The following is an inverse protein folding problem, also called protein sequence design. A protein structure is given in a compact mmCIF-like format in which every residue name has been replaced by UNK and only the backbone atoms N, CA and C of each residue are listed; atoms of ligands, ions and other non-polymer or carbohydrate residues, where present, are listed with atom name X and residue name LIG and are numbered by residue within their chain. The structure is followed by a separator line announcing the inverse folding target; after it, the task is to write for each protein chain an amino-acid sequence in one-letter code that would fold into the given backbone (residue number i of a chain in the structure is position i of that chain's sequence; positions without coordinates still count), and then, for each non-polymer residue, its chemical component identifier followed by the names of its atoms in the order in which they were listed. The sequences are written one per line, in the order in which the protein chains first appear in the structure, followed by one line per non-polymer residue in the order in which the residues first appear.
data_IF_050251898700
#
_entry.id   IF_050251898700
#
_cell.length_a   1.000
_cell.length_b   1.000
_cell.length_c   1.000
_cell.angle_alpha   90.00
_cell.angle_beta   90.00
_cell.angle_gamma   90.00
#
_symmetry.space_group_name_H-M   'P 1'
#
loop_
_entity.id
_entity.type
_entity.pdbx_description
1 polymer ?
#
# COMPACT_ATOMS: atom_id res chain seq x y z
N UNK A 1 -34.11 -8.52 -31.30
CA UNK A 1 -32.82 -8.85 -30.56
C UNK A 1 -31.78 -8.49 -30.70
N UNK A 2 -30.69 -7.74 -31.76
CA UNK A 2 -29.67 -6.63 -31.88
C UNK A 2 -29.88 -5.43 -30.65
N UNK A 3 -31.32 -4.76 -30.45
CA UNK A 3 -31.50 -3.73 -29.67
C UNK A 3 -30.93 -4.26 -28.35
N UNK A 4 -31.34 -4.98 -27.71
CA UNK A 4 -31.03 -5.93 -26.53
C UNK A 4 -29.69 -5.92 -26.36
N UNK A 5 -28.37 -6.59 -27.61
CA UNK A 5 -27.09 -7.16 -27.35
C UNK A 5 -26.30 -5.00 -27.59
N UNK A 6 -27.09 -4.49 -28.32
CA UNK A 6 -26.46 -2.68 -28.06
C UNK A 6 -26.54 -2.36 -26.77
N UNK A 7 -27.94 -2.62 -25.87
CA UNK A 7 -28.28 -1.59 -24.67
C UNK A 7 -27.02 -2.45 -23.95
N UNK A 8 -26.92 -3.77 -23.70
CA UNK A 8 -25.83 -4.90 -22.75
C UNK A 8 -24.71 -4.06 -23.24
N UNK A 9 -24.24 -4.19 -24.59
CA UNK A 9 -23.00 -3.68 -24.77
C UNK A 9 -22.29 -2.61 -24.70
N UNK A 10 -23.56 -1.12 -24.16
CA UNK A 10 -23.34 0.32 -24.05
C UNK A 10 -23.75 -0.45 -21.96
N UNK A 11 -23.94 -0.71 -21.53
CA UNK A 11 -23.69 -0.73 -20.14
C UNK A 11 -22.75 -1.49 -19.33
N UNK A 12 -21.95 -2.32 -20.06
CA UNK A 12 -20.66 -3.26 -20.11
C UNK A 12 -19.64 -2.06 -20.13
N UNK A 13 -19.68 -1.50 -20.99
CA UNK A 13 -18.71 -0.68 -21.69
C UNK A 13 -18.62 0.53 -20.47
N UNK A 14 -20.24 1.24 -19.80
CA UNK A 14 -20.34 2.42 -18.65
C UNK A 14 -19.42 1.50 -17.85
N UNK A 15 -19.97 0.56 -16.83
CA UNK A 15 -19.54 -0.17 -16.15
C UNK A 15 -17.71 -0.10 -15.82
N UNK A 16 -16.90 -0.51 -17.03
CA UNK A 16 -15.72 -0.39 -17.40
C UNK A 16 -15.26 0.71 -16.87
N UNK A 17 -15.94 2.06 -17.99
CA UNK A 17 -15.66 3.29 -17.98
C UNK A 17 -15.66 3.99 -16.68
N UNK A 18 -16.41 3.31 -15.17
CA UNK A 18 -16.81 3.59 -13.35
C UNK A 18 -15.80 2.94 -13.01
N UNK A 19 -15.16 1.92 -13.59
CA UNK A 19 -14.07 1.47 -12.63
C UNK A 19 -12.93 1.79 -12.94
N UNK A 20 -12.30 2.53 -14.61
CA UNK A 20 -11.43 3.21 -14.72
C UNK A 20 -11.09 4.75 -14.06
N UNK A 21 -12.22 4.46 -13.97
CA UNK A 21 -13.24 6.52 -13.05
C UNK A 21 -12.24 6.46 -11.79
N UNK A 22 -13.11 5.57 -11.30
CA UNK A 22 -12.46 5.59 -9.77
C UNK A 22 -10.69 4.58 -9.89
N UNK A 23 -10.18 3.80 -10.57
CA UNK A 23 -8.52 3.89 -10.36
C UNK A 23 -8.03 4.95 -10.78
N UNK A 24 -8.31 5.99 -11.37
CA UNK A 24 -7.43 7.32 -11.99
C UNK A 24 -7.65 8.38 -11.09
N UNK A 25 -9.06 8.05 -10.48
CA UNK A 25 -9.38 8.95 -9.22
C UNK A 25 -8.66 8.41 -7.75
N UNK A 26 -8.03 7.40 -6.96
CA UNK A 26 -7.54 6.92 -6.54
C UNK A 26 -6.10 6.90 -6.43
N UNK A 27 -5.72 6.73 -7.75
CA UNK A 27 -4.38 6.89 -8.33
C UNK A 27 -3.97 8.53 -8.04
N UNK A 28 -4.46 9.11 -8.49
CA UNK A 28 -4.67 10.96 -8.61
C UNK A 28 -4.22 11.31 -6.96
N UNK A 29 -5.18 10.88 -6.18
CA UNK A 29 -5.36 10.74 -4.65
C UNK A 29 -3.93 9.94 -4.00
N UNK A 30 -3.14 9.18 -3.93
CA UNK A 30 -2.52 8.76 -4.09
C UNK A 30 -1.29 10.08 -4.42
N UNK A 31 -0.93 10.26 -5.54
CA UNK A 31 0.83 11.29 -6.07
C UNK A 31 -0.15 12.20 -5.34
N UNK A 32 -0.95 12.67 -4.88
CA UNK A 32 -1.30 14.47 -3.95
C UNK A 32 -0.17 13.79 -2.68
N UNK A 33 -0.53 12.88 -1.76
CA UNK A 33 -0.56 12.53 -0.83
C UNK A 33 1.11 12.63 -0.52
N UNK A 34 2.17 11.21 -1.74
CA UNK A 34 3.03 11.30 -2.00
C UNK A 34 3.78 12.34 -2.11
N UNK A 35 3.61 13.57 -3.17
CA UNK A 35 3.69 14.68 -3.14
C UNK A 35 3.84 15.54 -2.10
N UNK A 36 2.65 15.56 -1.11
CA UNK A 36 2.88 16.32 0.26
C UNK A 36 3.71 16.01 1.37
N UNK A 37 3.86 13.95 0.85
CA UNK A 37 4.78 14.04 1.50
C UNK A 37 6.44 14.31 1.51
N UNK A 38 6.90 14.33 0.13
CA UNK A 38 8.30 15.09 -0.14
C UNK A 38 8.45 16.25 0.50
N UNK A 39 7.83 17.29 -0.67
CA UNK A 39 7.44 18.09 0.38
C UNK A 39 7.65 18.69 1.45
N UNK A 40 7.03 18.32 2.50
CA UNK A 40 6.88 18.58 3.64
C UNK A 40 8.01 18.11 4.65
N UNK A 41 8.91 16.99 4.33
CA UNK A 41 9.95 15.96 4.56
C UNK A 41 11.59 17.48 4.35
N UNK A 42 10.95 17.78 3.34
CA UNK A 42 12.67 19.27 2.95
C UNK A 42 12.58 20.01 4.18
N UNK A 43 11.17 20.28 5.12
CA UNK A 43 10.87 21.83 5.79
C UNK A 43 10.84 21.45 7.50
N UNK A 44 11.11 20.04 7.38
CA UNK A 44 10.69 19.57 8.81
C UNK A 44 11.95 18.68 9.27
N UNK A 45 11.50 18.38 10.70
CA UNK A 45 12.49 17.53 11.13
C UNK A 45 11.96 16.07 10.94
N UNK A 46 12.44 15.10 10.15
CA UNK A 46 12.21 13.56 10.14
C UNK A 46 12.45 12.52 10.16
N UNK A 47 11.99 11.52 10.64
CA UNK A 47 12.16 10.23 10.89
C UNK A 47 12.37 9.21 9.68
N UNK A 48 13.71 8.55 9.80
CA UNK A 48 13.63 7.49 8.51
C UNK A 48 14.01 6.28 9.59
N UNK A 49 13.08 5.19 9.16
CA UNK A 49 13.36 3.57 9.76
C UNK A 49 13.44 2.82 8.38
N UNK A 50 14.16 1.84 9.22
CA UNK A 50 14.05 1.09 7.89
C UNK A 50 13.02 -0.44 7.41
N UNK A 51 12.53 -0.47 6.84
CA UNK A 51 11.49 -1.04 6.24
C UNK A 51 11.65 -2.88 6.53
N UNK A 52 10.97 -3.59 7.42
CA UNK A 52 10.83 -4.80 8.13
C UNK A 52 11.17 -6.10 6.59
N UNK A 53 11.82 -6.28 6.70
CA UNK A 53 11.38 -7.39 5.68
C UNK A 53 10.45 -7.88 5.40
N UNK A 54 9.56 -8.22 6.07
CA UNK A 54 7.91 -8.66 6.00
C UNK A 54 7.38 -7.74 4.62
N UNK A 55 7.79 -6.46 4.61
CA UNK A 55 7.32 -5.60 3.38
C UNK A 55 7.32 -6.24 2.01
N UNK A 56 8.97 -6.64 1.84
CA UNK A 56 9.43 -7.66 0.37
C UNK A 56 8.53 -8.67 1.14
N UNK A 57 8.82 -9.58 1.80
CA UNK A 57 8.04 -10.51 1.47
C UNK A 57 6.34 -10.89 0.88
N UNK A 58 5.45 -9.80 1.66
CA UNK A 58 4.47 -9.33 1.43
C UNK A 58 4.09 -8.69 -0.16
N UNK A 59 5.13 -8.14 -0.68
CA UNK A 59 5.53 -7.72 -2.25
C UNK A 59 5.40 -8.78 -3.32
N UNK A 60 6.46 -9.52 -2.96
CA UNK A 60 6.50 -11.34 -3.34
C UNK A 60 5.44 -11.93 -3.43
N UNK A 61 4.38 -12.08 -2.48
CA UNK A 61 3.00 -12.39 -2.36
C UNK A 61 2.46 -12.17 -2.99
N UNK A 62 2.13 -10.99 -3.14
CA UNK A 62 1.25 -9.79 -4.22
C UNK A 62 1.63 -9.89 -5.52
N UNK A 63 2.99 -10.04 -5.61
CA UNK A 63 3.07 -10.47 -7.49
C UNK A 63 2.63 -11.79 -7.63
N UNK A 64 2.84 -13.04 -6.77
CA UNK A 64 2.16 -14.77 -7.05
C UNK A 64 0.84 -13.93 -7.18
N UNK A 65 -0.15 -13.19 -6.14
CA UNK A 65 -1.52 -13.54 -6.03
C UNK A 65 -1.47 -12.45 -7.86
N UNK A 66 -1.37 -11.28 -8.46
CA UNK A 66 -1.44 -10.81 -9.38
C UNK A 66 -1.69 -11.94 -10.71
N UNK A 67 -0.49 -13.15 -10.28
CA UNK A 67 -0.31 -14.02 -11.91
C UNK A 67 -1.56 -15.27 -11.34
N UNK A 68 -2.13 -15.48 -9.83
CA UNK A 68 -3.54 -16.31 -9.77
C UNK A 68 -4.54 -15.45 -10.45
N UNK A 69 -5.23 -14.17 -10.29
CA UNK A 69 -6.16 -14.07 -10.87
C UNK A 69 -6.22 -13.83 -12.51
N UNK A 70 -4.18 -13.77 -13.17
CA UNK A 70 -4.67 -13.84 -14.39
C UNK A 70 -5.06 -15.67 -14.94
N UNK A 71 -4.15 -15.84 -14.16
CA UNK A 71 -4.88 -17.42 -14.42
C UNK A 71 -6.11 -17.73 -14.44
N UNK A 72 -6.94 -17.31 -13.59
CA UNK A 72 -8.54 -17.56 -13.36
C UNK A 72 -9.01 -16.93 -14.61
N UNK A 73 -8.84 -15.80 -15.23
CA UNK A 73 -9.14 -15.62 -16.30
C UNK A 73 -9.00 -16.17 -17.69
N UNK A 74 -7.42 -16.57 -17.74
CA UNK A 74 -7.29 -17.63 -18.40
C UNK A 74 -7.99 -19.00 -18.49
N UNK A 75 -8.56 -19.37 -17.37
CA UNK A 75 -9.48 -20.42 -17.57
C UNK A 75 -10.50 -20.07 -17.66
N UNK A 76 -11.42 -19.17 -17.16
CA UNK A 76 -12.95 -19.15 -17.61
C UNK A 76 -12.82 -19.20 -19.51
N UNK A 77 -11.59 -18.57 -19.84
CA UNK A 77 -11.34 -18.55 -21.49
C UNK A 77 -11.78 -20.27 -22.47
N UNK A 78 -10.76 -20.92 -21.00
CA UNK A 78 -10.52 -22.39 -21.93
C UNK A 78 -11.71 -23.23 -21.57
N UNK A 79 -12.97 -22.50 -20.60
CA UNK A 79 -14.07 -23.29 -20.28
C UNK A 79 -14.30 -24.06 -18.82
N UNK A 80 -12.76 -24.16 -18.42
CA UNK A 80 -12.36 -24.99 -17.21
C UNK A 80 -13.22 -24.04 -16.22
N UNK A 81 -14.41 -24.22 -15.46
CA UNK A 81 -14.95 -24.03 -14.40
C UNK A 81 -14.37 -24.22 -13.45
N UNK A 82 -13.85 -25.43 -12.89
CA UNK A 82 -12.86 -25.61 -12.00
C UNK A 82 -11.47 -25.32 -11.36
N UNK A 83 -10.83 -24.58 -12.53
CA UNK A 83 -9.76 -23.70 -12.64
C UNK A 83 -9.69 -22.26 -12.13
N UNK A 84 -10.99 -22.05 -13.00
CA UNK A 84 -11.65 -20.76 -12.00
C UNK A 84 -11.59 -20.29 -10.57
N UNK A 85 -12.34 -21.40 -10.06
CA UNK A 85 -12.97 -21.37 -8.70
C UNK A 85 -11.52 -21.60 -8.09
N UNK A 86 -10.61 -22.61 -8.58
CA UNK A 86 -9.48 -22.97 -7.44
C UNK A 86 -8.55 -21.44 -7.69
N UNK A 87 -8.45 -20.62 -9.14
CA UNK A 87 -7.25 -19.77 -8.74
C UNK A 87 -7.94 -18.87 -8.00
N UNK A 88 -9.25 -18.04 -8.31
CA UNK A 88 -9.90 -17.44 -7.64
C UNK A 88 -9.32 -17.54 -6.06
N UNK A 89 -9.81 -19.11 -5.81
CA UNK A 89 -9.48 -19.37 -3.93
C UNK A 89 -8.16 -19.09 -4.12
N UNK A 90 -7.19 -19.31 -4.52
CA UNK A 90 -6.10 -19.02 -4.88
C UNK A 90 -5.63 -17.58 -4.17
N UNK A 91 -6.01 -16.72 -5.01
CA UNK A 91 -5.84 -15.51 -5.27
C UNK A 91 -6.21 -14.93 -3.62
N UNK A 92 -7.60 -15.61 -3.28
CA UNK A 92 -7.94 -14.86 -1.94
C UNK A 92 -7.42 -15.46 -0.82
N UNK A 93 -6.50 -16.78 -0.33
CA UNK A 93 -5.85 -16.72 0.51
C UNK A 93 -4.60 -16.24 0.29
N UNK A 94 -3.77 -16.09 -0.72
CA UNK A 94 -2.76 -14.87 -0.80
C UNK A 94 -2.93 -13.49 -0.45
N UNK A 95 -4.08 -13.24 -1.12
CA UNK A 95 -4.61 -11.87 -0.10
C UNK A 95 -4.48 -11.62 1.42
N UNK A 96 -5.02 -13.09 1.97
CA UNK A 96 -5.11 -12.67 3.13
C UNK A 96 -3.69 -13.21 3.89
N UNK A 97 -2.74 -14.06 2.92
CA UNK A 97 -1.34 -13.87 3.55
C UNK A 97 -0.42 -12.77 3.27
N UNK A 98 -1.14 -11.61 2.18
CA UNK A 98 -0.18 -10.77 2.41
C UNK A 98 -0.57 -9.65 3.49
N UNK A 99 -1.94 -9.52 3.91
CA UNK A 99 -2.48 -8.74 4.83
C UNK A 99 -2.14 -9.25 6.59
N UNK A 100 -2.07 -10.64 6.49
CA UNK A 100 -1.09 -10.96 7.49
C UNK A 100 0.56 -10.58 7.58
N UNK A 101 1.29 -10.46 6.47
CA UNK A 101 2.85 -10.13 6.48
C UNK A 101 2.77 -8.67 6.57
N UNK A 102 2.05 -7.98 5.96
CA UNK A 102 1.78 -6.71 5.86
C UNK A 102 1.45 -6.31 7.86
N UNK A 103 0.81 -6.74 8.34
CA UNK A 103 0.46 -6.63 9.74
C UNK A 103 1.41 -6.97 10.35
N UNK A 104 2.46 -8.37 10.84
CA UNK A 104 3.87 -8.14 11.22
C UNK A 104 4.44 -7.09 11.11
N UNK A 105 4.64 -6.92 9.60
CA UNK A 105 5.60 -5.72 9.57
C UNK A 105 5.18 -4.35 9.99
N UNK A 106 3.92 -3.51 10.03
CA UNK A 106 3.50 -2.94 10.47
C UNK A 106 3.53 -2.73 12.58
N UNK A 107 3.46 -4.28 12.99
CA UNK A 107 3.94 -4.80 14.92
C UNK A 107 5.17 -4.64 14.69
N UNK A 108 6.04 -4.69 13.51
CA UNK A 108 7.72 -4.19 13.85
C UNK A 108 7.78 -2.44 14.16
N UNK A 109 7.31 -2.01 12.70
CA UNK A 109 7.36 -0.66 12.94
C UNK A 109 7.24 0.16 13.97
N UNK A 110 5.99 -0.60 14.77
CA UNK A 110 5.71 0.61 16.03
C UNK A 110 6.31 0.27 17.32
N UNK A 111 7.02 -1.36 17.33
CA UNK A 111 7.68 -1.76 18.57
C UNK A 111 9.43 -1.02 18.02
N UNK A 112 9.74 0.15 17.07
CA UNK A 112 10.40 0.92 16.72
C UNK A 112 9.74 2.09 16.80
N UNK A 113 8.83 2.31 17.76
CA UNK A 113 8.49 3.66 17.90
C UNK A 113 7.65 4.62 17.18
N UNK A 114 7.18 4.06 15.91
CA UNK A 114 6.14 4.42 14.12
C UNK A 114 4.48 4.53 15.08
N UNK A 115 4.93 5.43 15.71
CA UNK A 115 3.65 5.70 16.27
C UNK A 115 2.47 6.82 15.25
N UNK A 116 1.10 6.75 15.38
CA UNK A 116 0.36 7.61 14.84
C UNK A 116 0.04 9.05 15.11
N UNK A 117 -0.21 9.11 16.50
CA UNK A 117 0.26 9.93 17.08
C UNK A 117 1.44 10.56 18.06
N UNK A 118 2.17 11.13 18.25
CA UNK A 118 3.01 11.17 18.76
C UNK A 118 4.33 12.46 18.32
N UNK A 119 4.68 13.17 20.01
CA UNK A 119 5.59 14.08 19.06
C UNK A 119 7.29 13.41 19.37
N UNK A 120 8.04 13.73 18.44
CA UNK A 120 9.66 13.57 18.61
C UNK A 120 10.32 12.98 19.59
N UNK A 121 9.53 13.18 20.87
CA UNK A 121 10.46 13.11 22.52
C UNK A 121 10.62 11.83 22.82
N UNK A 122 9.56 10.95 22.36
CA UNK A 122 9.49 9.40 22.95
C UNK A 122 10.12 8.65 21.78
N UNK A 123 10.99 8.99 21.09
CA UNK A 123 11.90 8.21 20.10
C UNK A 123 12.35 7.02 20.76
N UNK A 124 11.74 5.83 20.83
CA UNK A 124 11.98 4.84 21.31
C UNK A 124 13.08 3.93 19.84
N UNK A 125 14.20 3.25 20.32
CA UNK A 125 15.20 2.39 19.10
C UNK A 125 16.52 3.12 19.49
N UNK A 126 17.54 2.54 18.78
CA UNK A 126 18.80 2.87 18.85
C UNK A 126 19.17 3.83 17.55
N UNK A 127 19.82 4.90 17.84
CA UNK A 127 20.20 6.03 16.76
C UNK A 127 20.86 5.65 15.68
N UNK A 128 21.09 5.79 14.76
CA UNK A 128 21.82 4.88 13.43
C UNK A 128 21.57 3.60 13.40
N UNK A 129 20.60 2.42 13.97
CA UNK A 129 20.50 1.43 13.40
C UNK A 129 18.78 0.99 13.90
N UNK A 130 18.18 1.83 14.03
CA UNK A 130 16.53 1.58 14.22
C UNK A 130 16.29 2.89 13.57
N UNK A 131 16.72 4.16 14.12
CA UNK A 131 15.97 5.30 13.06
C UNK A 131 17.17 6.31 13.06
N UNK A 132 16.59 7.53 11.65
CA UNK A 132 17.61 8.46 11.49
C UNK A 132 16.91 9.64 11.65
N UNK A 133 17.35 10.57 12.72
CA UNK A 133 16.85 12.01 12.80
C UNK A 133 17.46 13.01 11.42
N UNK A 134 16.82 13.47 10.66
CA UNK A 134 16.99 14.12 9.15
C UNK A 134 16.89 15.85 9.84
N UNK A 135 17.80 16.62 9.46
CA UNK A 135 17.20 18.00 9.13
C UNK A 135 17.66 18.10 7.56
N UNK A 136 16.45 18.94 7.12
CA UNK A 136 16.81 19.10 5.68
C UNK A 136 17.46 18.71 4.87
N UNK A 137 17.10 17.22 4.39
CA UNK A 137 18.21 16.21 4.23
C UNK A 137 19.42 15.89 4.52
N UNK A 138 19.97 16.28 5.81
CA UNK A 138 21.52 15.86 6.53
C UNK A 138 20.86 15.23 7.66
N UNK A 139 22.11 14.20 8.37
CA UNK A 139 21.72 13.40 9.45
C UNK A 139 22.32 14.35 10.61
N UNK A 140 21.51 14.08 11.72
CA UNK A 140 21.96 15.08 12.84
C UNK A 140 23.20 14.20 13.62
N UNK A 141 24.15 15.18 14.04
CA UNK A 141 24.55 14.60 15.09
C UNK A 141 24.53 14.20 16.67
N UNK A 142 24.74 12.62 17.00
CA UNK A 142 23.87 12.46 18.59
C UNK A 142 25.26 12.22 18.97
N UNK A 143 25.12 12.45 20.53
CA UNK A 143 26.30 12.58 21.60
C UNK A 143 25.56 12.63 22.82
N UNK A 144 25.87 11.54 23.89
CA UNK A 144 25.52 11.44 24.81
C UNK A 144 23.65 11.84 25.39
N UNK A 145 23.08 11.59 24.06
CA UNK A 145 21.38 11.63 24.58
C UNK A 145 21.00 12.73 23.67
N UNK A 146 21.59 13.60 23.23
CA UNK A 146 21.25 15.33 22.41
C UNK A 146 21.90 15.00 21.22
N UNK A 147 21.06 16.08 20.48
CA UNK A 147 21.11 15.77 19.12
C UNK A 147 21.54 17.55 18.75
N UNK A 148 22.60 17.13 17.60
CA UNK A 148 23.21 18.39 17.41
C UNK A 148 23.60 18.91 15.93
N UNK A 149 22.95 19.75 15.44
CA UNK A 149 23.46 20.04 14.17
C UNK A 149 24.41 19.76 13.12
N UNK A 150 24.57 19.01 11.67
CA UNK A 150 25.32 18.42 11.09
C UNK A 150 26.46 19.33 11.38
N UNK A 151 26.44 20.15 11.24
CA UNK A 151 27.73 20.87 11.39
C UNK A 151 28.38 21.41 12.95
N UNK A 152 27.84 20.99 13.64
CA UNK A 152 28.39 21.60 15.22
C UNK A 152 28.91 20.59 15.49
N UNK A 153 29.87 20.51 15.09
CA UNK A 153 30.92 18.82 15.36
C UNK A 153 31.73 19.00 16.92
N UNK A 154 31.88 20.13 17.70
CA UNK A 154 31.88 20.32 18.75
C UNK A 154 31.07 20.52 20.16
N UNK A 155 29.96 19.87 19.38
CA UNK A 155 28.22 19.15 20.32
C UNK A 155 28.59 20.43 21.10
N UNK A 156 28.52 21.89 21.30
CA UNK A 156 28.30 22.93 21.77
C UNK A 156 26.62 23.28 22.16
N UNK A 157 26.19 23.23 21.16
CA UNK A 157 24.56 23.90 20.94
C UNK A 157 23.61 22.75 20.67
N UNK A 158 23.43 21.70 22.20
CA UNK A 158 22.25 20.81 21.76
C UNK A 158 20.36 21.66 21.01
N UNK A 159 20.46 20.98 20.66
CA UNK A 159 18.63 21.19 19.71
C UNK A 159 17.58 20.43 20.09
N UNK A 160 17.66 19.20 21.09
CA UNK A 160 16.86 18.39 21.78
C UNK A 160 14.89 18.84 21.72
N UNK A 161 15.10 20.56 22.72
CA UNK A 161 14.07 21.18 23.06
C UNK A 161 13.12 21.45 21.29
N UNK A 162 13.59 21.41 20.33
CA UNK A 162 13.04 22.22 19.09
C UNK A 162 12.79 20.88 18.63
N UNK A 163 13.54 19.85 18.85
CA UNK A 163 12.82 18.78 18.41
C UNK A 163 11.92 17.75 19.16
N UNK A 164 11.38 18.10 20.05
CA UNK A 164 10.67 17.10 20.95
C UNK A 164 9.36 18.54 20.72
N UNK A 165 9.27 19.66 20.79
CA UNK A 165 8.20 20.26 20.18
C UNK A 165 7.73 20.25 19.05
N UNK A 166 7.96 19.27 18.35
CA UNK A 166 8.13 18.88 16.46
C UNK A 166 7.09 17.70 16.54
N UNK A 167 5.84 17.12 16.14
CA UNK A 167 4.90 16.27 15.81
C UNK A 167 5.77 15.42 14.62
N UNK A 168 5.40 14.10 14.97
CA UNK A 168 6.49 13.20 13.96
C UNK A 168 5.22 13.24 12.36
N UNK A 169 5.46 14.23 11.88
CA UNK A 169 4.35 14.35 10.56
C UNK A 169 4.97 13.04 9.90
N UNK A 170 6.53 12.59 9.81
CA UNK A 170 6.54 11.14 8.89
C UNK A 170 5.64 10.34 9.55
N UNK A 171 5.54 9.86 10.58
CA UNK A 171 4.30 8.94 11.22
C UNK A 171 3.33 8.98 10.52
N UNK A 172 2.88 10.41 10.59
CA UNK A 172 1.10 10.52 10.57
C UNK A 172 0.97 10.17 8.90
N UNK A 173 1.62 10.78 8.18
CA UNK A 173 1.66 10.48 6.76
C UNK A 173 1.83 9.21 6.23
N UNK A 174 3.01 8.25 7.07
CA UNK A 174 3.02 6.78 6.78
C UNK A 174 1.65 6.13 7.50
N UNK A 175 1.22 6.24 8.17
CA UNK A 175 -0.22 5.67 8.61
C UNK A 175 -1.81 6.31 8.06
N UNK A 176 -1.27 7.95 7.46
CA UNK A 176 -2.67 8.09 6.49
C UNK A 176 -2.35 7.21 5.13
N UNK A 177 -1.04 7.03 4.52
CA UNK A 177 -1.07 6.74 3.37
C UNK A 177 -1.72 5.08 3.72
N UNK A 178 -1.18 4.27 4.37
CA UNK A 178 -1.93 2.91 4.73
C UNK A 178 -2.71 2.59 5.42
N UNK A 179 -3.47 3.28 6.12
CA UNK A 179 -4.72 3.47 6.57
C UNK A 179 -5.72 3.53 4.76
N UNK A 180 -5.35 4.45 4.20
CA UNK A 180 -6.41 4.69 3.01
C UNK A 180 -5.88 3.21 1.82
N UNK A 181 -4.53 2.82 1.98
CA UNK A 181 -4.29 1.51 1.38
C UNK A 181 -5.50 0.33 1.64
N UNK A 182 -5.20 0.36 2.71
CA UNK A 182 -5.74 -1.18 3.65
C UNK A 182 -7.58 -0.39 3.45
N UNK A 183 -8.15 0.47 3.23
CA UNK A 183 -9.13 0.72 2.82
C UNK A 183 -9.64 0.39 1.77
N UNK A 184 -8.63 0.52 0.62
CA UNK A 184 -8.94 -0.27 -1.02
C UNK A 184 -8.69 -1.43 -0.62
N UNK A 185 -7.98 -2.38 -0.03
CA UNK A 185 -7.88 -3.40 0.00
C UNK A 185 -8.53 -4.43 0.67
N UNK A 186 -9.56 -3.57 1.38
CA UNK A 186 -10.92 -4.47 2.05
C UNK A 186 -11.77 -4.40 0.92
N UNK A 187 -12.21 -3.20 0.19
CA UNK A 187 -12.63 -2.96 -1.03
C UNK A 187 -12.79 -4.17 -1.84
N UNK A 188 -11.22 -4.20 -2.62
CA UNK A 188 -10.63 -5.38 -2.72
C UNK A 188 -11.37 -6.32 -2.46
N UNK A 189 -11.39 -7.41 -1.41
CA UNK A 189 -11.38 -8.72 -0.70
C UNK A 189 -12.80 -8.95 -0.44
N UNK A 190 -13.49 -7.44 -0.62
CA UNK A 190 -15.08 -7.60 -0.53
C UNK A 190 -15.05 -8.26 -2.05
N UNK A 191 -14.78 -7.84 -3.38
CA UNK A 191 -15.12 -8.22 -4.59
C UNK A 191 -14.41 -9.50 -4.78
N UNK A 192 -13.19 -9.38 -4.19
CA UNK A 192 -13.17 -10.95 -4.24
C UNK A 192 -13.49 -12.43 -3.68
N UNK A 193 -14.61 -11.68 -2.61
CA UNK A 193 -15.53 -13.17 -2.24
C UNK A 193 -16.78 -12.79 -2.68
N UNK A 194 -16.98 -11.91 -3.58
CA UNK A 194 -18.36 -11.70 -4.34
C UNK A 194 -17.86 -12.45 -5.50
N UNK A 195 -16.61 -12.53 -6.10
CA UNK A 195 -16.01 -13.35 -7.55
C UNK A 195 -16.00 -14.68 -7.23
N UNK A 196 -15.12 -15.32 -6.02
CA UNK A 196 -15.62 -16.67 -5.24
C UNK A 196 -17.24 -17.26 -4.81
N UNK A 197 -18.15 -16.76 -4.70
CA UNK A 197 -19.20 -17.11 -4.71
C UNK A 197 -20.03 -17.03 -5.48
N UNK A 198 -19.82 -15.97 -6.57
CA UNK A 198 -20.31 -16.06 -8.08
C UNK A 198 -19.52 -17.20 -9.05
N UNK A 199 -18.30 -17.68 -9.09
CA UNK A 199 -17.72 -18.72 -9.36
C UNK A 199 -18.04 -19.87 -9.27
N UNK A 200 -18.55 -20.49 -7.92
CA UNK A 200 -19.42 -21.29 -7.13
C UNK A 200 -21.24 -21.18 -7.71
N UNK A 201 -21.28 -20.55 -8.02
CA UNK A 201 -22.94 -20.42 -8.25
C UNK A 201 -23.17 -20.64 -9.87
N UNK A 202 -21.87 -20.30 -10.60
CA UNK A 202 -21.77 -20.72 -12.43
C UNK A 202 -22.39 -19.50 -12.84
N UNK A 203 -22.73 -18.38 -12.31
CA UNK A 203 -22.76 -16.74 -12.87
C UNK A 203 -21.30 -16.21 -13.89
N UNK A 204 -19.88 -16.81 -13.28
CA UNK A 204 -19.00 -16.17 -14.35
C UNK A 204 -18.85 -17.32 -15.44
N UNK A 205 -19.23 -17.64 -16.53
CA UNK A 205 -19.16 -18.45 -17.27
C UNK A 205 -18.81 -17.34 -18.97
N UNK A 206 -17.87 -18.27 -19.94
CA UNK A 206 -17.44 -17.91 -21.12
C UNK A 206 -18.01 -16.51 -21.72
N UNK A 207 -19.63 -16.80 -21.61
CA UNK A 207 -20.45 -15.65 -22.05
C UNK A 207 -20.55 -14.61 -21.20
N UNK A 208 -20.46 -14.54 -19.68
CA UNK A 208 -20.42 -13.29 -18.57
C UNK A 208 -19.08 -13.16 -18.16
N UNK A 209 -18.23 -13.29 -18.75
CA UNK A 209 -16.96 -12.46 -17.83
C UNK A 209 -16.43 -11.49 -17.09
N UNK A 210 -17.86 -10.30 -17.64
CA UNK A 210 -17.61 -8.78 -17.16
C UNK A 210 -17.21 -8.89 -15.28
N UNK A 211 -17.82 -9.64 -14.57
CA UNK A 211 -17.67 -9.19 -12.82
C UNK A 211 -16.22 -9.59 -12.85
N UNK A 212 -15.34 -10.99 -13.43
CA UNK A 212 -14.40 -11.59 -13.29
C UNK A 212 -13.58 -10.29 -14.19
N UNK A 213 -13.53 -9.24 -15.10
CA UNK A 213 -13.05 -8.42 -15.44
C UNK A 213 -12.96 -7.19 -14.93
N UNK A 214 -13.25 -6.64 -14.41
CA UNK A 214 -13.83 -5.47 -13.00
C UNK A 214 -12.82 -5.60 -12.39
N UNK A 215 -13.27 -7.13 -11.66
CA UNK A 215 -12.07 -7.26 -10.39
C UNK A 215 -10.73 -7.49 -10.69
N UNK A 216 -10.99 -7.60 -11.78
CA UNK A 216 -9.00 -8.30 -12.46
C UNK A 216 -8.77 -6.96 -12.65
N UNK A 217 -9.07 -6.00 -13.06
CA UNK A 217 -8.75 -4.50 -12.95
C UNK A 217 -8.21 -3.39 -11.77
N UNK A 218 -9.51 -4.00 -10.99
CA UNK A 218 -9.34 -3.34 -9.80
C UNK A 218 -8.40 -3.88 -9.16
N UNK A 219 -8.14 -5.14 -8.45
CA UNK A 219 -7.27 -6.00 -8.02
C UNK A 219 -5.76 -6.02 -8.78
N UNK A 220 -5.58 -5.29 -10.09
CA UNK A 220 -4.33 -5.27 -10.51
C UNK A 220 -4.12 -3.84 -10.06
N UNK A 221 -4.89 -3.10 -10.11
CA UNK A 221 -4.54 -1.58 -9.62
C UNK A 221 -4.15 -1.76 -8.79
N UNK A 222 -4.89 -2.25 -7.23
CA UNK A 222 -4.06 -2.09 -6.24
C UNK A 222 -2.90 -2.72 -5.78
N UNK A 223 -2.91 -3.91 -6.56
CA UNK A 223 -1.58 -4.52 -6.62
C UNK A 223 0.05 -3.54 -7.06
N UNK A 224 -0.88 -3.12 -8.33
CA UNK A 224 0.40 -1.78 -9.03
C UNK A 224 0.56 -0.59 -8.04
N UNK A 225 -0.11 -0.19 -7.42
CA UNK A 225 -0.25 1.11 -6.28
C UNK A 225 0.21 0.80 -4.75
N UNK A 226 0.24 -0.92 -4.58
CA UNK A 226 1.14 -1.10 -3.47
C UNK A 226 2.90 -1.59 -3.92
N UNK A 227 3.09 -2.26 -4.58
CA UNK A 227 4.29 -1.64 -5.73
C UNK A 227 4.94 -0.14 -5.83
N UNK A 228 4.15 0.53 -6.26
CA UNK A 228 4.39 2.11 -6.39
C UNK A 228 4.48 2.57 -5.00
N UNK A 229 3.74 2.69 -4.14
CA UNK A 229 4.23 2.62 -2.70
C UNK A 229 5.18 2.21 -2.07
N UNK A 230 5.71 1.06 -2.19
CA UNK A 230 6.93 0.24 -1.56
C UNK A 230 8.14 0.98 -2.20
N UNK A 231 8.35 1.02 -3.50
CA UNK A 231 9.08 1.50 -4.11
C UNK A 231 9.12 3.19 -3.72
N UNK A 232 8.33 3.54 -3.65
CA UNK A 232 8.24 5.19 -2.70
C UNK A 232 8.98 5.32 -1.25
N UNK A 233 8.52 4.46 -1.02
CA UNK A 233 9.10 4.41 0.44
C UNK A 233 10.48 3.52 0.55
N UNK A 234 10.75 2.64 -0.64
CA UNK A 234 12.45 2.33 -0.21
C UNK A 234 13.25 3.89 -1.06
N UNK A 235 12.52 4.42 -1.91
CA UNK A 235 13.51 5.16 -2.81
C UNK A 235 13.27 6.59 -1.78
N UNK A 236 12.65 7.11 -1.31
CA UNK A 236 12.64 8.88 -0.74
C UNK A 236 13.24 8.64 0.76
N UNK A 237 13.63 7.35 1.17
CA UNK A 237 14.34 7.39 2.28
C UNK A 237 15.45 8.28 2.15
#
# INVERSE_FOLDING_TARGET
MEENNEQTLKQERAKKMLVWLAVASIAMFFAAFTSAYIVLQADHFWVQDELPRMFTISTVILLVSSLTIYLAKRSVSSGNSNGLKLWIAVTFVLGLAFTATQYLGWKDLQARGMFFIGTLNDLKGEYGEDFVVLMKGEPLLYDSGNYYKPGDIDHLEPINDRIEDTFNISASFLYLLTGMHILHLAGGFIWLIVLLLQSFSGRISQQNTLPLELGSIYWHFLDILWIYLFLFLLFIR
#
